data_IF_503868082892
#
_entry.id   IF_503868082892
#
_cell.length_a   1.000
_cell.length_b   1.000
_cell.length_c   1.000
_cell.angle_alpha   90.00
_cell.angle_beta   90.00
_cell.angle_gamma   90.00
#
_symmetry.space_group_name_H-M   'P 1'
#
loop_
_entity.id
_entity.type
_entity.pdbx_description
1 polymer ?
#
# COMPACT_ATOMS: atom_id res chain seq x y z
N UNK A 1 -22.93 13.10 26.54
CA UNK A 1 -23.85 11.91 25.65
C UNK A 1 -23.88 11.63 25.06
N UNK A 2 -22.86 10.75 24.49
CA UNK A 2 -22.23 10.34 23.31
C UNK A 2 -22.06 8.81 22.13
N UNK A 3 -22.95 8.15 22.92
CA UNK A 3 -22.93 6.92 22.15
C UNK A 3 -24.29 6.81 21.28
N UNK A 4 -24.70 7.93 20.87
CA UNK A 4 -25.49 7.41 19.84
C UNK A 4 -25.21 6.56 18.36
N UNK A 5 -25.47 5.71 18.27
CA UNK A 5 -25.63 4.46 17.40
C UNK A 5 -25.25 5.24 16.02
N UNK A 6 -25.85 6.15 15.21
CA UNK A 6 -25.17 6.81 14.48
C UNK A 6 -23.83 7.44 14.25
N UNK A 7 -23.58 8.01 15.49
CA UNK A 7 -22.48 8.82 15.74
C UNK A 7 -21.25 7.19 15.64
N UNK A 8 -21.39 6.41 16.36
CA UNK A 8 -20.36 5.38 16.26
C UNK A 8 -20.59 4.57 14.71
N UNK A 9 -21.38 4.37 14.34
CA UNK A 9 -21.81 4.72 12.66
C UNK A 9 -20.26 5.13 11.59
N UNK A 10 -20.69 6.64 12.00
CA UNK A 10 -19.62 7.25 11.28
C UNK A 10 -18.29 7.05 11.82
N UNK A 11 -17.97 6.90 13.09
CA UNK A 11 -16.42 6.56 13.80
C UNK A 11 -15.71 5.09 12.91
N UNK A 12 -16.95 4.26 12.73
CA UNK A 12 -16.31 3.11 12.03
C UNK A 12 -15.98 3.77 10.58
N UNK A 13 -16.75 4.07 9.73
CA UNK A 13 -16.87 4.60 8.69
C UNK A 13 -15.21 5.59 8.68
N UNK A 14 -14.93 6.24 8.94
CA UNK A 14 -13.74 6.51 9.18
C UNK A 14 -12.41 5.88 9.37
N UNK A 15 -12.79 4.95 9.77
CA UNK A 15 -11.66 3.91 10.72
C UNK A 15 -11.57 2.67 9.56
N UNK A 16 -12.35 2.60 8.98
CA UNK A 16 -12.79 2.17 7.30
C UNK A 16 -11.75 2.36 6.11
N UNK A 17 -11.75 3.51 6.49
CA UNK A 17 -11.24 4.44 5.27
C UNK A 17 -9.71 4.78 5.48
N UNK A 18 -9.26 4.53 7.11
CA UNK A 18 -7.68 4.85 7.37
C UNK A 18 -7.28 3.03 7.42
N UNK A 19 -8.06 2.03 7.70
CA UNK A 19 -7.38 0.79 7.18
C UNK A 19 -7.34 0.66 5.70
N UNK A 20 -8.11 0.92 4.55
CA UNK A 20 -8.48 1.34 3.49
C UNK A 20 -7.00 1.77 2.80
N UNK A 21 -6.54 2.85 2.99
CA UNK A 21 -5.16 3.48 2.77
C UNK A 21 -3.97 2.56 3.02
N UNK A 22 -4.25 1.83 4.31
CA UNK A 22 -2.98 1.31 4.46
C UNK A 22 -2.97 -0.68 4.10
N UNK A 23 -4.00 -0.72 3.40
CA UNK A 23 -4.49 -2.01 2.58
C UNK A 23 -5.07 -3.23 3.36
N UNK A 24 -5.30 -2.79 4.19
CA UNK A 24 -5.81 -3.63 5.04
C UNK A 24 -7.60 -3.82 5.14
N UNK A 25 -7.26 -4.39 4.02
CA UNK A 25 -9.08 -4.68 3.31
C UNK A 25 -9.80 -5.21 4.50
N UNK A 26 -9.29 -6.40 5.27
CA UNK A 26 -10.20 -7.40 5.91
C UNK A 26 -10.73 -6.19 7.32
N UNK A 27 -9.36 -5.29 7.81
CA UNK A 27 -10.35 -4.84 9.32
C UNK A 27 -11.01 -3.56 8.42
N UNK A 28 -11.01 -2.91 7.49
CA UNK A 28 -11.57 -2.04 6.62
C UNK A 28 -13.10 -2.69 6.17
N UNK A 29 -13.25 -4.19 5.56
CA UNK A 29 -14.45 -4.43 5.57
C UNK A 29 -15.41 -4.83 7.02
N UNK A 30 -14.64 -5.49 8.08
CA UNK A 30 -15.16 -5.31 9.08
C UNK A 30 -15.54 -4.37 10.06
N UNK A 31 -15.29 -2.75 9.54
CA UNK A 31 -15.27 -1.86 9.94
C UNK A 31 -17.00 -1.14 9.35
N UNK A 32 -16.57 -1.58 8.03
CA UNK A 32 -17.97 -1.22 7.21
C UNK A 32 -19.29 -2.42 7.75
N UNK A 33 -19.14 -3.29 8.09
CA UNK A 33 -19.91 -4.14 8.20
C UNK A 33 -20.51 -4.42 9.77
N UNK A 34 -19.77 -3.50 10.27
CA UNK A 34 -19.77 -2.76 12.56
C UNK A 34 -21.17 -1.40 12.13
N UNK A 35 -20.70 -0.32 10.75
CA UNK A 35 -21.51 0.55 10.33
C UNK A 35 -22.86 0.15 10.40
N UNK A 36 -23.06 -0.95 9.32
CA UNK A 36 -24.12 -1.78 8.61
C UNK A 36 -25.17 -2.10 10.02
N UNK A 37 -24.32 -2.59 11.27
CA UNK A 37 -24.96 -2.95 11.89
C UNK A 37 -25.52 -1.60 12.91
N UNK A 38 -24.92 -1.10 13.04
CA UNK A 38 -25.43 0.83 13.71
C UNK A 38 -26.10 1.35 12.80
N UNK A 39 -26.17 0.93 11.26
CA UNK A 39 -27.31 1.81 10.93
C UNK A 39 -28.65 0.69 11.45
N UNK A 40 -28.25 -0.13 10.97
CA UNK A 40 -29.74 -1.25 11.32
C UNK A 40 -30.52 -0.83 12.82
N UNK A 41 -29.71 -0.50 13.73
CA UNK A 41 -29.99 -0.58 15.03
C UNK A 41 -31.08 1.35 14.82
N UNK A 42 -30.24 2.27 14.36
CA UNK A 42 -30.61 3.32 14.26
C UNK A 42 -32.34 3.25 13.17
N UNK A 43 -32.15 2.49 12.34
CA UNK A 43 -33.42 2.19 11.18
C UNK A 43 -34.56 1.97 12.52
N UNK A 44 -34.16 0.92 13.40
CA UNK A 44 -35.24 0.47 14.34
C UNK A 44 -35.68 1.28 14.87
N UNK A 45 -35.05 2.77 15.37
CA UNK A 45 -35.67 3.47 16.14
C UNK A 45 -36.03 4.91 15.57
N UNK A 46 -35.36 5.02 14.18
CA UNK A 46 -36.24 6.01 13.63
C UNK A 46 -37.82 6.50 13.42
N UNK A 47 -38.57 7.35 13.88
CA UNK A 47 -39.62 7.39 14.21
C UNK A 47 -40.34 8.04 12.70
N UNK A 48 -39.60 8.96 11.70
CA UNK A 48 -39.65 10.00 10.54
C UNK A 48 -39.03 8.71 9.29
N UNK A 49 -40.46 8.27 8.69
CA UNK A 49 -40.31 8.01 7.47
C UNK A 49 -38.94 8.22 6.70
N UNK A 50 -38.87 9.82 6.16
CA UNK A 50 -37.79 10.39 5.16
C UNK A 50 -36.50 9.77 6.05
N UNK A 51 -36.56 9.65 7.30
CA UNK A 51 -34.93 9.35 8.09
C UNK A 51 -34.83 7.58 7.96
N UNK A 52 -35.69 7.20 7.65
CA UNK A 52 -35.66 5.70 7.69
C UNK A 52 -34.96 5.58 6.50
N UNK A 53 -35.51 6.08 5.34
CA UNK A 53 -35.06 5.59 3.95
C UNK A 53 -34.10 6.20 3.99
N UNK A 54 -33.33 7.46 4.71
CA UNK A 54 -31.93 7.86 4.26
C UNK A 54 -30.68 6.81 4.99
N UNK A 55 -31.06 6.63 5.84
CA UNK A 55 -30.45 5.64 7.10
C UNK A 55 -30.31 4.42 6.42
N UNK A 56 -31.23 3.71 5.33
CA UNK A 56 -31.58 2.66 4.39
C UNK A 56 -30.10 3.09 3.55
N UNK A 57 -30.56 4.01 2.69
CA UNK A 57 -29.78 4.47 1.75
C UNK A 57 -27.96 4.06 1.99
N UNK A 58 -27.73 4.77 3.21
CA UNK A 58 -26.84 4.55 3.41
C UNK A 58 -26.24 3.24 4.10
N UNK A 59 -26.86 2.36 4.43
CA UNK A 59 -26.92 1.25 4.86
C UNK A 59 -26.21 0.42 3.24
N UNK A 60 -27.43 0.81 2.28
CA UNK A 60 -26.70 -0.10 0.98
C UNK A 60 -25.01 0.60 0.39
N UNK A 61 -25.10 2.02 0.65
CA UNK A 61 -23.97 2.16 0.08
C UNK A 61 -22.61 1.61 0.79
N UNK A 62 -22.98 1.17 1.99
CA UNK A 62 -21.81 0.94 3.00
C UNK A 62 -21.70 -1.44 2.41
N UNK A 63 -22.83 -1.73 2.51
CA UNK A 63 -23.23 -2.92 1.94
C UNK A 63 -22.13 -2.63 0.32
N UNK A 64 -22.28 -1.84 -0.52
CA UNK A 64 -21.86 -1.38 -1.88
C UNK A 64 -20.15 -1.28 -1.68
N UNK A 65 -19.93 -0.92 -0.56
CA UNK A 65 -18.34 -0.42 -0.26
C UNK A 65 -17.93 -1.63 0.25
N UNK A 66 -18.60 -2.50 0.81
CA UNK A 66 -17.75 -3.91 1.42
C UNK A 66 -17.64 -4.60 -0.17
N UNK A 67 -18.35 -4.87 -0.85
CA UNK A 67 -18.15 -5.72 -1.85
C UNK A 67 -17.25 -4.62 -3.07
N UNK A 68 -16.97 -3.40 -3.21
CA UNK A 68 -15.75 -3.04 -3.21
C UNK A 68 -14.31 -3.23 -3.00
N UNK A 69 -14.53 -3.25 -1.52
CA UNK A 69 -13.65 -3.58 -0.19
C UNK A 69 -12.77 -5.27 -1.17
N UNK A 70 -13.88 -6.13 -1.19
CA UNK A 70 -13.39 -7.53 -1.59
C UNK A 70 -13.38 -7.61 -2.77
N UNK A 71 -13.48 -6.90 -4.30
CA UNK A 71 -12.88 -6.87 -5.36
C UNK A 71 -11.65 -6.44 -5.37
N UNK A 72 -11.27 -5.01 -4.34
CA UNK A 72 -9.89 -4.38 -4.33
C UNK A 72 -8.94 -5.67 -3.89
N UNK A 73 -9.23 -6.17 -2.59
CA UNK A 73 -8.73 -7.73 -2.01
C UNK A 73 -8.40 -8.18 -2.86
N UNK A 74 -9.15 -8.95 -3.63
CA UNK A 74 -9.00 -9.94 -4.61
C UNK A 74 -7.71 -9.62 -5.70
N UNK A 75 -8.15 -8.42 -6.24
CA UNK A 75 -7.35 -7.98 -7.49
C UNK A 75 -5.99 -7.44 -6.98
N UNK A 76 -5.45 -6.93 -5.57
CA UNK A 76 -4.00 -6.56 -4.50
C UNK A 76 -3.46 -8.21 -4.19
N UNK A 77 -4.75 -9.27 -4.31
CA UNK A 77 -3.84 -10.33 -4.15
C UNK A 77 -3.25 -11.26 -4.99
N UNK A 78 -3.80 -10.87 -6.46
CA UNK A 78 -3.23 -11.46 -7.90
C UNK A 78 -2.08 -10.94 -7.57
N UNK A 79 -2.27 -9.17 -7.78
CA UNK A 79 -0.76 -8.65 -7.81
C UNK A 79 0.03 -9.06 -7.42
N UNK A 80 -0.18 -9.33 -5.84
CA UNK A 80 0.82 -9.47 -4.83
C UNK A 80 1.57 -11.07 -5.04
N UNK A 81 0.77 -12.24 -6.03
CA UNK A 81 1.46 -13.53 -6.32
C UNK A 81 1.91 -13.39 -7.41
N UNK A 82 1.42 -12.37 -8.64
CA UNK A 82 2.07 -12.19 -9.46
C UNK A 82 3.64 -11.80 -9.59
N UNK A 83 4.09 -10.59 -8.63
CA UNK A 83 5.33 -10.10 -7.80
C UNK A 83 5.70 -11.37 -7.71
N UNK A 84 5.35 -12.02 -6.82
CA UNK A 84 5.88 -13.15 -5.93
C UNK A 84 6.66 -13.84 -6.84
N UNK A 85 5.70 -14.00 -7.93
CA UNK A 85 6.41 -15.24 -8.82
C UNK A 85 7.02 -14.48 -9.47
N UNK A 86 7.21 -13.24 -10.46
CA UNK A 86 8.63 -12.58 -10.95
C UNK A 86 9.59 -12.21 -10.49
N UNK A 87 9.14 -12.07 -9.26
CA UNK A 87 10.46 -12.02 -8.21
C UNK A 87 11.51 -12.95 -8.05
N UNK A 88 10.90 -14.34 -8.31
CA UNK A 88 11.65 -15.67 -8.15
C UNK A 88 12.51 -16.20 -6.76
N UNK A 89 12.50 -17.14 -6.62
CA UNK A 89 13.48 -17.66 -5.97
C UNK A 89 14.97 -16.75 -5.50
N UNK A 90 15.17 -16.04 -6.21
CA UNK A 90 16.37 -14.66 -5.88
C UNK A 90 16.41 -13.62 -5.73
N UNK A 91 14.91 -12.99 -5.61
CA UNK A 91 14.03 -12.38 -4.32
C UNK A 91 14.56 -12.63 -2.83
N UNK A 92 13.96 -13.57 -2.78
CA UNK A 92 14.17 -13.85 -1.66
C UNK A 92 15.47 -14.43 -0.92
N UNK A 93 16.16 -15.10 -1.93
CA UNK A 93 17.47 -15.42 -1.37
C UNK A 93 18.24 -13.93 -1.41
N UNK A 94 18.10 -13.31 -2.02
CA UNK A 94 18.62 -11.79 -2.03
C UNK A 94 18.32 -10.99 -0.28
N UNK A 95 16.93 -11.05 -0.37
CA UNK A 95 16.34 -10.76 1.11
C UNK A 95 16.63 -11.31 2.68
N UNK A 96 16.78 -12.83 2.15
CA UNK A 96 17.43 -13.58 3.30
C UNK A 96 18.87 -13.21 3.82
N UNK A 97 20.06 -12.90 2.32
CA UNK A 97 21.13 -13.09 2.76
C UNK A 97 21.34 -11.31 3.01
N UNK A 98 20.33 -10.57 2.87
CA UNK A 98 20.24 -9.29 3.59
C UNK A 98 20.16 -9.09 4.67
N UNK A 99 19.24 -9.83 5.29
CA UNK A 99 18.55 -10.44 6.64
C UNK A 99 20.15 -11.04 7.46
N UNK A 100 20.74 -11.78 6.71
CA UNK A 100 21.87 -12.30 7.29
C UNK A 100 23.16 -11.34 7.94
N UNK A 101 22.97 -10.78 6.32
CA UNK A 101 23.96 -9.65 7.32
C UNK A 101 23.89 -8.92 7.56
N UNK A 102 22.39 -7.95 7.88
CA UNK A 102 21.98 -7.29 8.98
C UNK A 102 22.56 -7.72 10.63
N UNK A 103 21.90 -8.95 10.34
CA UNK A 103 22.32 -9.90 11.80
C UNK A 103 23.74 -9.85 11.82
N UNK A 104 24.43 -10.36 11.07
CA UNK A 104 25.95 -10.33 11.43
C UNK A 104 26.98 -8.47 11.70
N UNK A 105 26.08 -7.43 11.11
CA UNK A 105 26.70 -6.78 11.52
C UNK A 105 26.02 -6.26 12.86
N UNK A 106 24.90 -6.35 13.25
CA UNK A 106 24.22 -6.43 14.73
C UNK A 106 25.07 -7.24 15.75
N UNK A 107 25.56 -8.12 15.64
CA UNK A 107 26.44 -8.62 16.43
C UNK A 107 28.26 -8.45 16.39
N UNK A 108 28.68 -7.72 15.02
CA UNK A 108 30.03 -7.21 15.25
C UNK A 108 29.58 -6.20 16.15
N UNK A 109 28.97 -4.72 15.69
CA UNK A 109 28.37 -4.00 16.75
C UNK A 109 28.69 -4.47 18.25
N UNK A 110 27.96 -5.14 18.27
CA UNK A 110 27.51 -5.81 19.68
C UNK A 110 28.80 -6.33 20.62
N UNK A 111 29.75 -6.98 19.36
CA UNK A 111 31.03 -7.74 19.68
C UNK A 111 32.35 -6.46 19.71
N UNK A 112 31.89 -5.11 19.10
CA UNK A 112 33.07 -4.35 19.14
C UNK A 112 32.83 -3.32 20.88
N UNK A 113 31.40 -2.97 21.00
CA UNK A 113 30.73 -2.70 22.25
C UNK A 113 31.63 -2.96 23.58
N UNK A 114 31.25 -4.82 23.54
CA UNK A 114 31.75 -5.34 24.54
C UNK A 114 33.29 -5.55 24.39
N UNK A 115 33.98 -5.42 23.63
CA UNK A 115 35.89 -5.07 23.56
C UNK A 115 35.85 -3.65 24.11
N UNK A 116 35.41 -2.45 23.58
CA UNK A 116 35.58 -1.44 24.22
C UNK A 116 34.92 -0.89 25.73
N UNK A 117 33.87 -2.21 26.16
CA UNK A 117 33.83 -1.82 27.59
C UNK A 117 34.96 -2.67 28.23
N UNK A 118 35.98 -4.20 27.79
CA UNK A 118 36.74 -4.77 28.17
C UNK A 118 38.47 -3.70 28.32
N UNK A 119 38.48 -2.74 27.41
CA UNK A 119 38.95 -1.60 27.40
C UNK A 119 39.02 -0.01 28.31
N UNK A 120 37.66 -0.13 28.49
CA UNK A 120 37.62 0.73 29.57
C UNK A 120 37.47 0.21 31.30
N UNK A 121 37.36 -0.87 31.16
CA UNK A 121 38.04 -2.00 32.09
C UNK A 121 39.46 -2.00 32.33
N UNK A 122 40.16 -2.27 31.76
CA UNK A 122 41.87 -2.12 31.90
C UNK A 122 42.57 -0.85 31.82
N UNK A 123 42.37 0.05 31.70
CA UNK A 123 42.78 1.66 31.63
C UNK A 123 43.79 1.79 32.81
N UNK A 124 44.01 0.97 33.73
CA UNK A 124 44.90 1.77 35.07
C UNK A 124 46.08 0.97 35.17
N UNK A 125 46.17 -0.10 33.62
CA UNK A 125 48.03 -0.33 33.56
C UNK A 125 48.09 -0.56 32.69
N UNK A 126 49.35 -0.12 32.03
CA UNK A 126 50.06 -0.55 30.33
C UNK A 126 49.72 0.72 28.98
N UNK A 127 50.82 1.35 28.72
CA UNK A 127 51.04 2.27 27.53
C UNK A 127 51.02 1.48 26.31
N UNK A 128 51.61 -0.01 26.44
CA UNK A 128 51.80 -0.20 24.85
C UNK A 128 51.36 -0.89 24.20
N UNK A 129 50.01 -1.73 25.27
CA UNK A 129 49.04 -2.58 25.04
C UNK A 129 47.90 -1.47 24.19
N UNK A 130 47.63 0.10 24.37
CA UNK A 130 47.00 1.22 24.22
C UNK A 130 47.15 1.30 23.07
N UNK A 131 49.02 1.61 22.39
CA UNK A 131 49.28 1.59 21.32
C UNK A 131 48.78 0.84 19.84
N UNK A 132 49.02 -0.33 20.17
CA UNK A 132 48.46 -1.64 19.51
C UNK A 132 47.05 -1.52 19.17
N UNK A 133 46.19 -1.20 20.43
CA UNK A 133 44.61 -0.98 20.18
C UNK A 133 44.62 0.15 19.23
N UNK A 134 45.31 1.14 19.25
CA UNK A 134 44.94 2.43 18.67
C UNK A 134 45.57 2.02 17.17
N UNK A 135 46.09 1.11 16.60
CA UNK A 135 46.75 0.41 15.48
C UNK A 135 45.62 0.18 14.74
N UNK A 136 44.85 -1.09 15.54
CA UNK A 136 43.55 -1.97 15.24
C UNK A 136 42.50 -1.26 15.10
N UNK A 137 42.27 0.17 15.77
CA UNK A 137 41.31 1.25 15.66
C UNK A 137 41.27 1.34 14.28
N UNK A 138 42.61 2.06 13.79
CA UNK A 138 43.41 2.61 12.70
C UNK A 138 42.72 1.72 11.43
N UNK A 139 43.23 0.61 11.80
CA UNK A 139 43.13 -0.28 10.54
C UNK A 139 41.77 -0.76 10.43
N UNK A 140 40.94 -0.68 11.12
CA UNK A 140 39.57 -0.62 11.12
C UNK A 140 38.41 0.11 10.92
N UNK A 141 38.94 1.85 11.00
CA UNK A 141 38.29 2.93 10.28
C UNK A 141 38.54 2.64 9.00
N UNK A 142 40.05 2.21 8.37
CA UNK A 142 40.30 2.38 7.37
C UNK A 142 39.02 1.51 6.43
N UNK A 143 39.13 -0.10 6.74
CA UNK A 143 38.47 -1.04 6.32
C UNK A 143 36.72 -0.50 5.96
N UNK A 144 36.63 -0.30 7.45
CA UNK A 144 34.90 0.57 7.39
C UNK A 144 34.68 1.52 6.20
N UNK A 145 35.63 2.47 5.93
CA UNK A 145 36.18 3.44 4.76
C UNK A 145 35.79 2.81 3.62
N UNK A 146 36.40 1.78 3.21
CA UNK A 146 36.80 1.11 2.10
C UNK A 146 35.46 0.55 2.09
N UNK A 147 34.78 0.17 2.73
CA UNK A 147 33.62 -0.67 2.71
C UNK A 147 32.15 0.35 2.51
N UNK A 148 32.34 1.86 3.09
CA UNK A 148 31.38 2.39 2.91
C UNK A 148 31.37 3.15 1.19
N UNK A 149 32.63 3.11 0.56
CA UNK A 149 32.86 3.20 -0.56
C UNK A 149 32.27 2.76 -1.64
N UNK A 150 32.46 1.25 -1.74
CA UNK A 150 32.62 0.04 -1.97
C UNK A 150 30.80 -0.25 -2.23
N UNK A 151 30.11 0.50 -1.06
CA UNK A 151 28.50 0.04 -1.09
C UNK A 151 28.28 1.65 -1.89
N UNK A 152 28.82 2.72 -1.72
CA UNK A 152 28.18 3.68 -2.53
C UNK A 152 28.40 3.66 -4.12
N UNK A 153 29.56 2.90 -4.36
CA UNK A 153 30.01 2.59 -5.75
C UNK A 153 28.99 1.31 -6.12
N UNK A 154 28.46 0.60 -5.33
CA UNK A 154 27.70 -0.40 -6.01
C UNK A 154 26.13 0.92 -5.50
N UNK A 155 25.55 1.27 -5.01
CA UNK A 155 24.35 2.19 -4.72
C UNK A 155 24.50 2.81 -6.43
N UNK A 156 25.18 3.45 -6.53
CA UNK A 156 25.51 4.34 -8.05
C UNK A 156 24.70 2.94 -9.01
N UNK A 157 25.87 2.27 -9.09
CA UNK A 157 25.83 0.97 -9.90
C UNK A 157 24.10 0.35 -10.07
N UNK A 158 23.72 -0.01 -8.64
CA UNK A 158 22.40 0.38 -9.22
C UNK A 158 21.19 1.00 -9.54
N UNK A 159 21.51 2.42 -9.38
CA UNK A 159 21.11 3.30 -9.85
C UNK A 159 20.61 3.80 -11.36
N UNK A 160 22.41 3.54 -11.81
CA UNK A 160 22.08 3.85 -13.51
C UNK A 160 21.60 2.26 -13.68
N UNK A 161 21.66 1.31 -13.40
CA UNK A 161 21.30 0.06 -13.79
C UNK A 161 19.41 -0.05 -14.15
N UNK A 162 19.26 0.74 -12.79
CA UNK A 162 17.01 1.06 -13.02
C UNK A 162 17.18 2.11 -13.89
N UNK A 163 18.05 2.80 -13.98
CA UNK A 163 18.09 4.44 -15.27
C UNK A 163 17.81 3.08 -16.63
N UNK A 164 18.74 2.63 -16.71
CA UNK A 164 19.02 1.69 -18.21
C UNK A 164 17.38 1.05 -18.37
N UNK A 165 17.53 0.14 -17.41
CA UNK A 165 16.27 -0.68 -17.52
C UNK A 165 14.61 0.41 -17.52
N UNK A 166 14.47 1.38 -16.66
CA UNK A 166 13.68 2.23 -17.05
C UNK A 166 13.23 2.97 -18.85
N UNK A 167 14.63 3.18 -18.96
CA UNK A 167 14.66 3.64 -20.40
C UNK A 167 14.43 2.53 -21.52
N UNK A 168 14.94 1.65 -21.29
CA UNK A 168 14.80 0.20 -22.54
C UNK A 168 13.37 -0.24 -22.31
N UNK A 169 12.18 0.02 -21.07
CA UNK A 169 11.08 -0.29 -20.60
C UNK A 169 10.49 1.25 -21.66
N UNK A 170 10.91 2.29 -21.44
CA UNK A 170 10.16 3.60 -22.69
C UNK A 170 10.53 3.16 -24.08
N UNK A 171 11.99 2.93 -24.12
CA UNK A 171 12.26 2.87 -25.84
C UNK A 171 11.27 1.19 -26.04
N UNK A 172 10.84 0.32 -25.93
CA UNK A 172 10.01 -1.22 -26.40
C UNK A 172 8.59 -0.67 -26.29
N UNK A 173 8.41 0.33 -25.33
CA UNK A 173 7.04 0.83 -25.29
C UNK A 173 6.83 2.15 -26.13
N UNK A 174 7.71 2.53 -26.70
CA UNK A 174 7.82 3.24 -27.93
C UNK A 174 6.69 3.32 -29.07
N UNK A 175 6.05 3.49 -29.81
CA UNK A 175 5.41 3.22 -30.84
C UNK A 175 6.24 3.02 -31.82
N UNK A 176 6.80 2.11 -32.69
CA UNK A 176 7.47 1.90 -33.69
C UNK A 176 6.37 2.10 -34.85
N UNK A 177 5.98 2.86 -35.40
CA UNK A 177 5.62 3.98 -36.74
C UNK A 177 5.86 2.92 -37.45
N UNK A 178 5.67 1.88 -37.92
CA UNK A 178 5.42 1.40 -39.31
C UNK A 178 4.00 1.87 -40.42
N UNK A 179 4.70 2.80 -40.92
CA UNK A 179 3.87 3.52 -41.14
C UNK A 179 2.78 2.42 -42.05
N UNK A 180 1.26 2.87 -41.84
CA UNK A 180 0.00 1.89 -42.83
C UNK A 180 -1.00 2.82 -43.77
N UNK A 181 -0.56 3.37 -44.79
CA UNK A 181 -1.50 3.74 -44.90
C UNK A 181 -2.72 2.95 -45.92
N UNK A 182 -3.77 4.09 -45.96
CA UNK A 182 -4.97 2.80 -46.00
C UNK A 182 -4.43 1.61 -46.77
N UNK A 183 -5.81 0.83 -46.66
CA UNK A 183 -6.68 0.55 -47.61
C UNK A 183 -7.53 -1.09 -47.37
N UNK A 184 -8.26 -1.70 -47.12
CA UNK A 184 -9.80 -2.39 -47.71
C UNK A 184 -8.95 -3.87 -47.82
N UNK A 185 -10.04 -4.43 -47.17
CA UNK A 185 -10.75 -6.14 -47.57
C UNK A 185 -10.00 -7.60 -47.59
N UNK A 186 -11.01 -8.40 -47.03
CA UNK A 186 -11.11 -9.79 -47.66
C UNK A 186 -10.52 -11.02 -47.25
N UNK A 187 -11.32 -11.07 -46.24
CA UNK A 187 -11.74 -12.97 -46.01
C UNK A 187 -10.93 -13.99 -46.82
N UNK A 188 -10.51 -14.63 -45.75
CA UNK A 188 -10.71 -16.53 -45.94
C UNK A 188 -9.92 -17.37 -44.60
N UNK A 189 -10.93 -18.10 -43.86
CA UNK A 189 -11.48 -19.44 -43.41
C UNK A 189 -9.66 -20.09 -43.50
N UNK A 190 -9.20 -21.24 -43.11
CA UNK A 190 -9.70 -22.00 -41.56
C UNK A 190 -8.33 -23.11 -41.43
N UNK A 191 -8.35 -23.20 -39.94
CA UNK A 191 -8.50 -24.10 -39.20
C UNK A 191 -7.43 -24.09 -37.88
N UNK A 192 -7.74 -25.14 -36.99
CA UNK A 192 -7.51 -24.42 -35.57
C UNK A 192 -6.44 -25.97 -34.99
N UNK A 193 -5.67 -24.85 -34.07
CA UNK A 193 -4.77 -25.73 -32.63
C UNK A 193 -4.22 -24.65 -31.93
N UNK A 194 -4.52 -24.83 -30.17
CA UNK A 194 -3.50 -24.26 -29.32
C UNK A 194 -3.77 -23.16 -29.04
N UNK A 195 -4.77 -22.77 -28.45
CA UNK A 195 -4.94 -21.76 -26.97
C UNK A 195 -4.10 -21.57 -26.55
N UNK A 196 -3.63 -19.85 -26.35
CA UNK A 196 -2.91 -19.66 -24.72
C UNK A 196 -2.71 -18.26 -24.96
N UNK A 197 -3.26 -17.10 -25.14
CA UNK A 197 -3.31 -15.75 -24.65
C UNK A 197 -4.35 -14.82 -24.39
N UNK A 198 -4.71 -14.85 -23.28
CA UNK A 198 -5.40 -13.75 -22.56
C UNK A 198 -4.55 -13.50 -21.73
N UNK A 199 -3.86 -12.99 -20.50
CA UNK A 199 -3.16 -12.93 -19.81
C UNK A 199 -2.80 -11.51 -19.71
N UNK A 200 -2.15 -11.03 -20.85
CA UNK A 200 -1.17 -9.91 -20.42
C UNK A 200 -1.78 -8.70 -21.15
N UNK A 201 -3.14 -8.66 -21.89
CA UNK A 201 -4.21 -7.29 -21.70
C UNK A 201 -4.67 -7.19 -20.37
N UNK A 202 -4.39 -8.08 -19.48
CA UNK A 202 -5.47 -8.12 -18.05
C UNK A 202 -4.16 -7.00 -17.36
N UNK A 203 -2.99 -7.02 -17.38
CA UNK A 203 -2.44 -6.16 -16.56
C UNK A 203 -2.31 -4.82 -16.43
N UNK A 204 -2.37 -4.05 -17.33
CA UNK A 204 -1.97 -2.65 -18.11
C UNK A 204 -3.68 -2.60 -17.63
N UNK A 205 -4.31 -3.23 -18.12
CA UNK A 205 -6.33 -3.13 -17.98
C UNK A 205 -6.95 -3.18 -16.61
N UNK A 206 -5.89 -4.17 -16.16
CA UNK A 206 -5.89 -3.91 -14.49
C UNK A 206 -5.70 -2.69 -13.98
N UNK A 207 -4.09 -2.39 -14.16
CA UNK A 207 -4.06 -1.30 -13.82
C UNK A 207 -4.03 0.43 -14.01
N UNK A 208 -5.35 0.57 -15.33
CA UNK A 208 -5.57 1.43 -15.39
C UNK A 208 -7.04 1.01 -14.81
N UNK A 209 -8.16 -0.11 -15.05
CA UNK A 209 -9.49 -0.19 -13.88
C UNK A 209 -8.97 -0.05 -12.48
N UNK A 210 -7.48 0.08 -11.65
CA UNK A 210 -7.49 0.36 -10.62
C UNK A 210 -7.39 1.67 -10.12
N UNK A 211 -7.67 2.34 -11.57
CA UNK A 211 -7.02 4.00 -11.13
C UNK A 211 -8.39 4.51 -11.84
N UNK A 212 -9.21 4.10 -12.70
CA UNK A 212 -10.46 4.15 -13.46
C UNK A 212 -11.61 3.55 -12.86
N UNK A 213 -11.96 3.10 -12.03
CA UNK A 213 -13.12 2.64 -11.07
C UNK A 213 -13.26 3.87 -10.06
N UNK A 214 -14.27 4.65 -10.58
CA UNK A 214 -14.77 5.91 -9.59
C UNK A 214 -15.24 5.34 -8.70
N UNK A 215 -14.47 5.68 -7.13
CA UNK A 215 -14.84 5.91 -5.65
C UNK A 215 -16.55 5.82 -5.68
N UNK A 216 -17.02 4.92 -5.19
CA UNK A 216 -18.38 5.14 -4.95
C UNK A 216 -19.10 6.70 -4.75
N UNK A 217 -19.15 7.45 -5.19
CA UNK A 217 -19.66 8.88 -4.95
C UNK A 217 -19.99 8.96 -3.85
N UNK A 218 -19.14 9.94 -3.00
CA UNK A 218 -19.66 10.37 -1.66
C UNK A 218 -21.17 10.82 -1.35
N UNK A 219 -22.31 9.87 -0.62
CA UNK A 219 -23.40 10.29 -0.43
C UNK A 219 -23.52 11.91 -0.19
N UNK A 220 -24.58 12.72 -0.99
CA UNK A 220 -24.35 14.27 -0.36
C UNK A 220 -24.62 14.05 0.96
N UNK A 221 -23.98 15.32 1.61
CA UNK A 221 -24.79 15.52 2.87
C UNK A 221 -26.26 15.36 3.00
N UNK A 222 -26.68 14.84 3.78
CA UNK A 222 -28.19 15.33 4.37
C UNK A 222 -28.72 16.61 4.91
N UNK A 223 -29.15 17.50 3.48
CA UNK A 223 -29.97 18.44 3.61
C UNK A 223 -30.83 18.33 4.75
N UNK A 224 -30.64 19.45 5.50
CA UNK A 224 -31.19 20.09 7.19
C UNK A 224 -32.14 20.06 6.51
N UNK A 225 -33.26 20.12 7.61
CA UNK A 225 -34.68 20.04 7.61
C UNK A 225 -34.53 21.97 7.60
N UNK A 226 -34.56 22.88 6.24
CA UNK A 226 -35.23 24.30 6.18
C UNK A 226 -36.05 24.40 7.50
N UNK A 227 -36.05 24.69 8.68
CA UNK A 227 -36.87 25.49 9.76
C UNK A 227 -37.51 26.67 9.21
N UNK A 228 -38.56 26.64 8.68
CA UNK A 228 -39.31 27.92 8.73
C UNK A 228 -39.38 28.08 10.26
N UNK A 229 -38.90 29.33 10.60
CA UNK A 229 -38.98 29.75 11.83
C UNK A 229 -40.13 31.01 11.53
N UNK A 230 -40.91 31.10 10.50
CA UNK A 230 -42.23 32.29 10.75
C UNK A 230 -43.21 31.74 11.19
N UNK A 231 -43.29 30.43 10.96
CA UNK A 231 -44.71 30.12 11.75
C UNK A 231 -44.49 30.02 13.48
N UNK A 232 -43.62 30.66 14.17
CA UNK A 232 -43.58 30.46 15.56
C UNK A 232 -43.74 32.13 16.13
N UNK A 233 -44.26 32.83 14.86
CA UNK A 233 -44.08 34.14 15.06
C UNK A 233 -45.36 34.75 15.52
N UNK A 234 -46.65 33.91 15.36
CA UNK A 234 -47.95 34.14 15.57
C UNK A 234 -48.85 33.53 17.03
N UNK A 235 -47.93 34.34 18.32
CA UNK A 235 -48.69 33.85 19.31
C UNK A 235 -47.96 35.19 20.35
N UNK A 236 -48.28 36.24 20.00
CA UNK A 236 -48.68 37.74 20.96
C UNK A 236 -49.58 38.46 20.53
N UNK A 237 -51.33 37.81 21.11
CA UNK A 237 -51.96 39.02 22.05
C UNK A 237 -52.92 38.07 22.34
#
# INVERSE_FOLDING_TARGET
MDNSALNTAHRYARRAEAHFRYKRFDEAIDCHKQVIEQLHNAIRLATVDKSVVSLQLQREYHTKQIDFLMMRKAQFEKYRKAIEQEKGADFWEQKERTRSLQTDLFKAIESSNNLLTGLLGKTESQPEKLVETLKELQSLNKQIHIMSHSLAEQLDGCIIDADVLREKIRAELAPKEEESDKEVSSVKSSSPDKQEYKAVESLDTILQDLNEIQEIPNLPPLQLPTFDYATFSDDKD
#
